data_IF_637798647253
#
_entry.id   IF_637798647253
#
_cell.length_a   1.000
_cell.length_b   1.000
_cell.length_c   1.000
_cell.angle_alpha   90.00
_cell.angle_beta   90.00
_cell.angle_gamma   90.00
#
_symmetry.space_group_name_H-M   'P 1'
#
loop_
_entity.id
_entity.type
_entity.pdbx_description
1 polymer ?
#
# COMPACT_ATOMS: atom_id res chain seq x y z
N UNK A 1 2.54 -60.80 -55.02
CA UNK A 1 1.62 -61.67 -53.93
C UNK A 1 1.74 -60.76 -53.13
N UNK A 2 1.04 -59.60 -52.58
CA UNK A 2 -0.25 -59.56 -52.56
C UNK A 2 -0.24 -59.59 -50.98
N UNK A 3 -0.76 -58.19 -50.73
CA UNK A 3 -2.02 -57.76 -50.71
C UNK A 3 -2.62 -56.32 -50.33
N UNK A 4 -3.17 -55.85 -51.33
CA UNK A 4 -3.96 -54.76 -51.70
C UNK A 4 -4.94 -54.52 -50.27
N UNK A 5 -5.22 -53.69 -50.06
CA UNK A 5 -6.62 -53.26 -49.07
C UNK A 5 -6.84 -52.60 -47.79
N UNK A 6 -7.91 -52.05 -47.51
CA UNK A 6 -8.71 -51.27 -48.42
C UNK A 6 -8.68 -49.85 -47.74
N UNK A 7 -9.00 -48.76 -48.52
CA UNK A 7 -9.58 -47.47 -48.24
C UNK A 7 -10.53 -47.29 -47.73
N UNK A 8 -10.53 -46.43 -46.60
CA UNK A 8 -11.16 -45.96 -45.75
C UNK A 8 -12.05 -45.01 -46.59
N UNK A 9 -13.45 -45.24 -46.78
CA UNK A 9 -14.31 -44.03 -47.87
C UNK A 9 -14.75 -43.05 -46.31
N UNK A 10 -13.90 -42.36 -46.00
CA UNK A 10 -14.55 -40.79 -45.43
C UNK A 10 -16.14 -40.46 -45.74
N UNK A 11 -17.11 -40.90 -45.84
CA UNK A 11 -18.40 -40.73 -45.70
C UNK A 11 -18.70 -38.96 -45.58
N UNK A 12 -19.03 -38.37 -46.82
CA UNK A 12 -19.56 -37.03 -46.79
C UNK A 12 -21.07 -37.31 -46.46
N UNK A 13 -21.17 -36.80 -44.75
CA UNK A 13 -21.57 -36.46 -44.30
C UNK A 13 -22.23 -34.86 -43.70
N UNK A 14 -22.08 -33.93 -44.52
CA UNK A 14 -22.52 -32.52 -44.15
C UNK A 14 -23.49 -32.68 -42.95
N UNK A 15 -23.56 -31.75 -41.19
CA UNK A 15 -24.66 -31.59 -41.31
C UNK A 15 -24.38 -29.57 -41.74
N UNK A 16 -25.86 -29.48 -42.01
CA UNK A 16 -26.47 -28.22 -42.67
C UNK A 16 -26.04 -27.21 -41.39
N UNK A 17 -25.43 -26.25 -41.47
CA UNK A 17 -25.24 -25.62 -39.88
C UNK A 17 -26.25 -24.71 -40.01
N UNK A 18 -27.46 -25.18 -39.85
CA UNK A 18 -28.89 -24.00 -39.57
C UNK A 18 -28.11 -22.80 -38.86
N UNK A 19 -27.72 -22.16 -39.55
CA UNK A 19 -27.45 -20.28 -38.53
C UNK A 19 -29.06 -20.06 -37.76
N UNK A 20 -28.84 -20.51 -36.71
CA UNK A 20 -29.86 -20.44 -35.43
C UNK A 20 -29.28 -18.85 -35.16
N UNK A 21 -30.21 -18.17 -36.31
CA UNK A 21 -30.71 -16.31 -35.58
C UNK A 21 -31.42 -16.68 -34.83
N UNK A 22 -30.87 -17.11 -33.43
CA UNK A 22 -30.94 -16.96 -32.11
C UNK A 22 -31.31 -15.06 -32.08
N UNK A 23 -32.46 -14.32 -32.03
CA UNK A 23 -32.92 -13.12 -32.27
C UNK A 23 -31.73 -12.40 -31.18
N UNK A 24 -31.29 -11.61 -31.33
CA UNK A 24 -30.54 -10.74 -30.04
C UNK A 24 -31.16 -10.45 -29.11
N UNK A 25 -31.22 -11.13 -28.13
CA UNK A 25 -32.03 -10.73 -26.79
C UNK A 25 -31.85 -9.29 -26.61
N UNK A 26 -32.77 -8.39 -26.66
CA UNK A 26 -32.95 -7.21 -26.37
C UNK A 26 -32.65 -7.07 -25.12
N UNK A 27 -31.80 -6.95 -24.68
CA UNK A 27 -31.62 -6.65 -23.13
C UNK A 27 -32.48 -5.38 -22.84
N UNK A 28 -33.30 -5.40 -21.71
CA UNK A 28 -33.92 -3.73 -21.43
C UNK A 28 -32.61 -3.47 -20.78
N UNK A 29 -32.91 -1.97 -20.89
CA UNK A 29 -31.63 -1.13 -20.79
C UNK A 29 -31.39 -0.84 -19.24
N UNK A 30 -32.36 -1.61 -18.37
CA UNK A 30 -32.40 -1.11 -17.04
C UNK A 30 -31.40 -2.45 -16.61
N UNK A 31 -31.71 -3.44 -17.46
CA UNK A 31 -30.94 -4.91 -17.44
C UNK A 31 -29.46 -4.85 -17.50
N UNK A 32 -29.33 -3.89 -18.54
CA UNK A 32 -27.98 -3.49 -19.02
C UNK A 32 -27.19 -2.74 -18.01
N UNK A 33 -27.38 -1.75 -17.39
CA UNK A 33 -27.19 -0.87 -16.24
C UNK A 33 -27.17 -1.78 -15.01
N UNK A 34 -27.58 -2.56 -14.54
CA UNK A 34 -27.67 -3.73 -13.11
C UNK A 34 -26.20 -4.31 -13.34
N UNK A 35 -25.53 -4.94 -14.82
CA UNK A 35 -24.81 -5.67 -15.26
C UNK A 35 -23.30 -4.50 -14.89
N UNK A 36 -23.55 -3.01 -15.89
CA UNK A 36 -22.44 -2.39 -15.61
C UNK A 36 -22.06 -1.79 -14.18
N UNK A 37 -23.42 -1.86 -12.89
CA UNK A 37 -22.89 -1.26 -12.09
C UNK A 37 -22.24 -2.59 -11.06
N UNK A 38 -22.69 -4.09 -11.47
CA UNK A 38 -22.24 -5.25 -10.65
C UNK A 38 -20.78 -5.32 -11.06
N UNK A 39 -20.05 -4.75 -12.16
CA UNK A 39 -18.74 -4.75 -12.88
C UNK A 39 -17.79 -3.65 -12.11
N UNK A 40 -18.41 -2.47 -11.77
CA UNK A 40 -18.27 -1.07 -11.30
C UNK A 40 -17.89 -1.83 -9.86
N UNK A 41 -18.82 -1.85 -8.90
CA UNK A 41 -18.23 -3.01 -7.73
C UNK A 41 -17.22 -3.58 -7.96
N UNK A 42 -17.53 -4.45 -8.71
CA UNK A 42 -16.79 -5.83 -8.49
C UNK A 42 -14.94 -5.05 -8.73
N UNK A 43 -14.72 -3.85 -9.29
CA UNK A 43 -13.82 -3.47 -9.72
C UNK A 43 -13.12 -2.31 -8.18
N UNK A 44 -14.06 -2.23 -7.74
CA UNK A 44 -14.23 -1.02 -6.45
C UNK A 44 -13.67 -1.84 -5.49
N UNK A 45 -14.04 -3.27 -5.28
CA UNK A 45 -13.54 -4.11 -4.07
C UNK A 45 -12.27 -4.38 -4.88
N UNK A 46 -11.86 -4.56 -5.72
CA UNK A 46 -10.30 -5.10 -5.91
C UNK A 46 -9.36 -4.17 -6.08
N UNK A 47 -9.86 -2.81 -6.04
CA UNK A 47 -9.10 -1.85 -5.82
C UNK A 47 -8.65 -1.29 -4.33
N UNK A 48 -9.64 -1.51 -3.25
CA UNK A 48 -9.96 -1.79 -2.10
C UNK A 48 -9.05 -2.66 -1.39
N UNK A 49 -8.90 -3.69 -2.01
CA UNK A 49 -7.93 -4.77 -1.24
C UNK A 49 -6.49 -4.66 -1.93
N UNK A 50 -6.26 -3.92 -3.26
CA UNK A 50 -4.67 -3.81 -3.32
C UNK A 50 -4.29 -2.91 -2.30
N UNK A 51 -4.83 -1.29 -2.52
CA UNK A 51 -4.78 -0.28 -1.18
C UNK A 51 -4.28 -1.26 0.21
N UNK A 52 -5.49 -2.06 0.69
CA UNK A 52 -4.92 -2.73 1.77
C UNK A 52 -3.98 -3.37 2.13
N UNK A 53 -3.44 -4.05 0.79
CA UNK A 53 -1.91 -5.16 1.22
C UNK A 53 -1.00 -3.69 0.79
N UNK A 54 -0.96 -2.67 0.07
CA UNK A 54 -0.25 -1.53 -0.55
C UNK A 54 0.29 -1.40 1.27
N UNK A 55 -0.29 -0.98 2.15
CA UNK A 55 -0.85 0.19 3.15
C UNK A 55 -0.04 -1.46 4.09
N UNK A 56 -0.36 -2.79 3.81
CA UNK A 56 0.10 -3.36 4.67
C UNK A 56 1.61 -4.05 4.46
N UNK A 57 1.99 -3.96 3.47
CA UNK A 57 3.86 -3.89 2.99
C UNK A 57 4.31 -3.36 2.93
N UNK A 58 3.90 -1.62 3.30
CA UNK A 58 4.57 -0.43 4.08
C UNK A 58 4.64 -0.52 5.56
N UNK A 59 3.67 -1.15 5.81
CA UNK A 59 3.98 -1.14 7.42
C UNK A 59 4.94 -2.67 7.65
N UNK A 60 5.05 -3.20 7.26
CA UNK A 60 5.84 -4.69 7.42
C UNK A 60 7.71 -4.28 7.30
N UNK A 61 7.70 -3.60 6.66
CA UNK A 61 8.80 -2.65 6.07
C UNK A 61 10.10 -1.85 6.85
N UNK A 62 8.58 -1.51 7.92
CA UNK A 62 9.01 -0.58 9.13
C UNK A 62 9.34 -1.23 10.56
N UNK A 63 8.63 -2.68 10.56
CA UNK A 63 8.84 -3.86 11.77
C UNK A 63 10.32 -4.81 12.03
N UNK A 64 11.18 -5.10 10.95
CA UNK A 64 12.33 -5.14 10.21
C UNK A 64 13.39 -4.02 11.70
N UNK A 65 13.03 -3.45 11.77
CA UNK A 65 13.96 -2.68 12.87
C UNK A 65 13.59 -2.82 14.74
N UNK A 66 13.75 -3.80 14.79
CA UNK A 66 14.03 -3.70 16.01
C UNK A 66 15.55 -3.17 16.37
N UNK A 67 14.17 -1.95 16.88
CA UNK A 67 15.31 -0.67 17.84
C UNK A 67 15.87 -1.28 19.06
N UNK A 68 17.51 -1.60 19.17
CA UNK A 68 17.41 -2.05 20.23
C UNK A 68 16.99 -1.30 20.85
N UNK A 69 16.28 -2.41 22.24
CA UNK A 69 15.38 -0.46 23.11
C UNK A 69 16.52 0.18 24.30
N UNK A 70 16.51 1.33 23.23
CA UNK A 70 17.61 2.03 23.52
C UNK A 70 17.27 2.53 25.04
N UNK A 71 18.68 2.22 25.99
CA UNK A 71 19.56 2.59 27.02
C UNK A 71 18.56 3.33 27.53
N UNK A 72 17.31 2.59 28.24
CA UNK A 72 15.94 3.67 28.76
C UNK A 72 16.80 4.78 29.51
N UNK A 73 16.67 6.02 29.06
CA UNK A 73 17.11 6.88 29.45
C UNK A 73 15.27 7.53 30.27
N UNK A 74 15.67 7.95 31.70
CA UNK A 74 14.87 7.50 32.51
C UNK A 74 14.02 8.97 32.37
N UNK A 75 12.61 8.78 32.05
CA UNK A 75 11.76 9.96 31.49
C UNK A 75 11.75 11.14 32.35
N UNK A 76 12.09 10.97 33.41
CA UNK A 76 12.23 12.31 34.27
C UNK A 76 13.78 13.37 33.61
N UNK A 77 14.85 12.31 33.30
CA UNK A 77 15.92 13.05 32.58
C UNK A 77 15.73 13.57 30.97
N UNK A 78 14.72 12.58 30.65
CA UNK A 78 14.40 13.02 29.09
C UNK A 78 13.63 14.49 29.30
N UNK A 79 12.83 14.54 30.28
CA UNK A 79 11.90 15.73 30.48
C UNK A 79 12.92 16.78 30.85
N UNK A 80 14.13 16.80 31.36
CA UNK A 80 14.87 17.69 32.15
C UNK A 80 15.74 18.33 30.86
N UNK A 81 16.31 17.09 29.88
CA UNK A 81 17.01 17.56 28.89
C UNK A 81 15.96 18.35 27.79
N UNK A 82 14.91 18.20 27.71
CA UNK A 82 13.65 19.20 26.88
C UNK A 82 13.45 20.34 27.46
N UNK A 83 12.85 20.75 28.61
CA UNK A 83 13.21 21.66 29.23
C UNK A 83 14.64 22.81 29.12
N UNK A 84 15.41 22.20 29.49
CA UNK A 84 16.71 22.43 29.10
C UNK A 84 17.37 22.99 27.94
N UNK A 85 16.76 22.28 26.79
CA UNK A 85 17.64 22.92 25.70
C UNK A 85 16.26 23.32 24.65
N UNK A 86 14.92 23.23 24.53
CA UNK A 86 13.95 23.75 24.26
C UNK A 86 13.96 25.08 24.45
N UNK A 87 13.80 25.22 25.91
CA UNK A 87 13.15 26.33 26.82
C UNK A 87 14.00 27.18 27.20
N UNK A 88 15.52 26.54 27.83
CA UNK A 88 16.28 27.33 28.35
C UNK A 88 17.74 27.97 26.87
N UNK A 89 17.18 27.41 25.74
CA UNK A 89 18.32 27.54 24.85
C UNK A 89 19.37 26.85 24.74
N UNK A 90 19.67 25.77 26.06
CA UNK A 90 21.26 25.42 25.79
C UNK A 90 21.25 24.76 25.29
N UNK A 91 22.65 24.58 24.62
CA UNK A 91 23.67 23.83 23.14
C UNK A 91 23.59 22.59 23.47
N UNK A 92 23.66 21.88 22.21
CA UNK A 92 23.51 20.26 22.45
C UNK A 92 24.89 19.99 23.06
N UNK A 93 26.36 20.56 22.61
CA UNK A 93 27.41 20.52 23.11
C UNK A 93 27.18 20.44 25.11
N UNK A 94 26.86 21.44 25.28
CA UNK A 94 26.80 21.34 27.09
C UNK A 94 25.77 20.60 27.47
N UNK A 95 24.51 20.07 26.79
CA UNK A 95 23.58 19.33 27.45
C UNK A 95 24.40 18.07 27.41
N UNK A 96 25.07 17.27 25.98
CA UNK A 96 25.56 16.45 26.23
C UNK A 96 26.49 15.93 27.45
N UNK A 97 27.38 17.03 27.70
CA UNK A 97 28.41 17.04 28.87
C UNK A 97 27.93 16.98 30.29
N UNK A 98 26.86 17.93 30.06
CA UNK A 98 25.72 17.40 31.97
C UNK A 98 25.03 16.32 31.99
N UNK A 99 24.47 15.79 30.72
CA UNK A 99 23.28 14.58 31.36
C UNK A 99 24.54 13.23 31.07
N UNK A 100 25.13 13.45 30.09
CA UNK A 100 26.48 12.42 29.50
C UNK A 100 25.59 11.32 28.66
N UNK A 101 24.89 12.06 28.02
CA UNK A 101 23.91 11.22 27.55
C UNK A 101 24.16 11.28 25.45
N UNK A 102 24.38 10.57 24.63
CA UNK A 102 24.72 11.10 23.05
C UNK A 102 23.80 11.90 22.60
N UNK A 103 24.78 12.79 21.42
CA UNK A 103 23.79 13.75 20.47
C UNK A 103 22.39 12.93 20.17
N UNK A 104 22.79 12.26 19.40
CA UNK A 104 21.69 11.32 18.60
C UNK A 104 20.55 11.06 19.19
N UNK A 105 20.51 10.94 20.85
CA UNK A 105 19.79 11.17 22.01
C UNK A 105 19.38 12.07 22.07
N UNK A 106 19.58 13.05 22.61
CA UNK A 106 19.31 14.62 22.60
C UNK A 106 18.16 15.06 21.41
N UNK A 107 18.94 14.76 20.50
CA UNK A 107 18.20 14.79 18.69
C UNK A 107 16.59 14.27 18.85
N UNK A 108 16.86 13.16 19.17
CA UNK A 108 15.20 12.07 19.23
C UNK A 108 14.60 12.64 20.26
N UNK A 109 15.14 13.10 21.46
CA UNK A 109 14.02 13.35 22.56
C UNK A 109 13.31 14.98 21.95
N UNK A 110 14.70 15.65 21.41
CA UNK A 110 13.83 16.96 20.81
C UNK A 110 12.70 16.89 19.93
N UNK A 111 13.09 15.69 18.88
CA UNK A 111 12.12 15.46 17.78
C UNK A 111 10.81 14.70 18.37
N UNK A 112 11.21 13.82 19.29
CA UNK A 112 9.78 13.42 19.83
C UNK A 112 8.57 13.55 21.08
N UNK A 113 9.51 15.05 20.93
CA UNK A 113 8.65 16.00 21.96
C UNK A 113 7.18 16.25 21.52
N UNK A 114 6.50 16.03 22.17
CA UNK A 114 4.79 16.01 21.22
C UNK A 114 4.18 17.43 21.16
N UNK A 115 5.24 18.44 21.98
CA UNK A 115 4.57 19.77 20.93
C UNK A 115 5.47 20.25 20.16
N UNK A 116 6.64 19.41 19.67
CA UNK A 116 8.05 19.39 18.44
C UNK A 116 6.74 19.60 17.36
N UNK A 117 5.61 19.30 16.91
CA UNK A 117 4.68 18.58 15.95
C UNK A 117 5.40 19.73 15.01
N UNK A 118 6.57 19.74 14.57
CA UNK A 118 6.40 20.61 13.15
C UNK A 118 5.70 20.13 11.96
N UNK A 119 4.97 20.49 11.59
CA UNK A 119 3.80 20.79 10.72
C UNK A 119 5.20 20.75 9.36
N UNK A 120 5.43 19.86 8.82
CA UNK A 120 6.38 19.73 7.72
C UNK A 120 4.90 19.58 6.66
N UNK A 121 4.40 20.93 6.05
CA UNK A 121 4.15 20.59 4.88
C UNK A 121 4.58 21.49 4.00
N UNK A 122 4.92 20.46 3.09
CA UNK A 122 5.88 20.67 1.82
C UNK A 122 5.66 21.39 0.95
N UNK A 123 5.70 22.92 0.48
CA UNK A 123 4.80 23.43 -0.11
C UNK A 123 4.83 22.37 -1.45
N UNK A 124 3.72 21.85 -1.75
CA UNK A 124 3.57 21.32 -3.41
C UNK A 124 3.80 22.50 -4.57
N UNK A 125 4.75 22.45 -5.02
CA UNK A 125 4.68 23.38 -6.86
C UNK A 125 3.20 22.85 -7.03
N UNK A 126 2.74 23.68 -6.99
CA UNK A 126 1.43 23.63 -8.31
C UNK A 126 1.66 24.23 -9.70
N UNK A 127 2.38 23.35 -10.37
CA UNK A 127 2.95 23.97 -12.10
C UNK A 127 1.73 24.66 -12.70
N UNK A 128 1.25 25.27 -13.20
CA UNK A 128 -0.12 26.14 -13.93
C UNK A 128 0.33 25.74 -15.35
#
# INVERSE_FOLDING_TARGET
>A
MDLLEPAAVMDLSEPAAMLDFSEPAVMDSVELELEANKDRSRKLLQELQNLENICAQKNDRLVHKQRKPNTMIKPEVCNLICENVIQNGMSLAQARKMFKVSQCQIQRIKFEDPNAIKVNKKPGRFTK
#
